data_IF_364499016893
#
_entry.id   IF_364499016893
#
_cell.length_a   1.000
_cell.length_b   1.000
_cell.length_c   1.000
_cell.angle_alpha   90.00
_cell.angle_beta   90.00
_cell.angle_gamma   90.00
#
_symmetry.space_group_name_H-M   'P 1'
#
loop_
_entity.id
_entity.type
_entity.pdbx_description
1 polymer ?
#
# COMPACT_ATOMS: atom_id res chain seq x y z
N UNK A 1 -10.89 32.28 -1.73
CA UNK A 1 -11.96 31.45 -0.33
C UNK A 1 -10.91 29.86 -0.13
N UNK A 2 -10.17 30.05 0.95
CA UNK A 2 -9.56 28.55 0.84
C UNK A 2 -10.70 27.84 1.58
N UNK A 3 -11.09 27.19 0.86
CA UNK A 3 -11.97 25.75 1.85
C UNK A 3 -10.95 25.13 3.02
N UNK A 4 -10.63 25.44 4.14
CA UNK A 4 -10.06 24.44 4.89
C UNK A 4 -10.69 22.99 4.41
N UNK A 5 -10.41 22.30 3.61
CA UNK A 5 -10.54 20.86 3.58
C UNK A 5 -10.16 19.92 5.27
N UNK A 6 -10.86 19.62 5.85
CA UNK A 6 -11.29 19.15 6.94
C UNK A 6 -11.46 17.89 6.87
N UNK A 7 -10.01 17.35 7.18
CA UNK A 7 -9.28 15.85 6.78
C UNK A 7 -10.18 14.92 7.85
N UNK A 8 -10.87 14.33 6.72
CA UNK A 8 -11.87 13.25 7.71
C UNK A 8 -11.42 12.12 8.77
N UNK A 9 -11.76 11.82 9.96
CA UNK A 9 -11.05 11.02 10.95
C UNK A 9 -11.40 9.74 9.94
N UNK A 10 -10.69 8.43 9.90
CA UNK A 10 -10.72 7.73 9.38
C UNK A 10 -11.30 6.46 10.15
N UNK A 11 -12.54 5.94 10.42
CA UNK A 11 -13.08 5.02 11.63
C UNK A 11 -12.56 3.68 10.80
N UNK A 12 -12.52 2.34 11.42
CA UNK A 12 -12.33 0.90 10.69
C UNK A 12 -13.16 0.51 9.99
N UNK A 13 -14.54 0.81 10.22
CA UNK A 13 -16.09 0.72 9.25
C UNK A 13 -15.60 1.73 8.08
N UNK A 14 -14.89 2.73 8.15
CA UNK A 14 -14.57 3.37 6.76
C UNK A 14 -13.70 3.24 6.11
N UNK A 15 -12.22 2.50 6.78
CA UNK A 15 -11.29 2.21 6.04
C UNK A 15 -11.60 0.90 4.77
N UNK A 16 -12.28 -0.15 5.71
CA UNK A 16 -13.04 -1.25 5.47
C UNK A 16 -13.75 -1.30 4.20
N UNK A 17 -14.10 -0.49 4.59
CA UNK A 17 -15.36 0.73 2.77
C UNK A 17 -14.20 0.72 1.17
N UNK A 18 -13.68 1.69 2.14
CA UNK A 18 -12.31 2.13 0.94
C UNK A 18 -11.59 1.22 0.55
N UNK A 19 -10.91 0.07 1.10
CA UNK A 19 -10.16 -0.92 0.77
C UNK A 19 -11.02 -2.04 0.46
N UNK A 20 -12.30 -2.29 0.07
CA UNK A 20 -13.27 -3.43 -0.20
C UNK A 20 -13.14 -2.30 -1.62
N UNK A 21 -13.67 -1.25 -1.86
CA UNK A 21 -14.13 -0.31 -3.02
C UNK A 21 -12.37 -0.57 -4.11
N UNK A 22 -11.48 -0.69 -3.08
CA UNK A 22 -9.87 -0.20 -3.94
C UNK A 22 -9.91 -1.84 -4.55
N UNK A 23 -10.11 -3.36 -3.92
CA UNK A 23 -10.12 -4.42 -4.68
C UNK A 23 -10.90 -4.59 -5.81
N UNK A 24 -11.94 -3.74 -5.52
CA UNK A 24 -13.47 -3.92 -6.80
C UNK A 24 -12.55 -3.37 -8.10
N UNK A 25 -11.75 -2.22 -7.70
CA UNK A 25 -11.68 -0.90 -8.43
C UNK A 25 -10.23 -2.40 -9.16
N UNK A 26 -9.42 -2.61 -8.25
CA UNK A 26 -8.33 -3.30 -8.69
C UNK A 26 -8.79 -4.99 -9.57
N UNK A 27 -10.00 -5.30 -9.77
CA UNK A 27 -10.47 -6.15 -10.46
C UNK A 27 -11.28 -5.47 -11.73
N UNK A 28 -11.70 -4.36 -11.78
CA UNK A 28 -12.34 -3.76 -12.78
C UNK A 28 -11.23 -4.33 -14.06
N UNK A 29 -11.79 -4.82 -15.18
CA UNK A 29 -11.13 -5.11 -16.00
C UNK A 29 -10.35 -4.47 -16.86
N UNK A 30 -10.31 -3.02 -16.91
CA UNK A 30 -9.62 -2.54 -17.57
C UNK A 30 -8.13 -1.91 -16.73
N UNK A 31 -8.14 -2.40 -15.13
CA UNK A 31 -7.52 -2.28 -14.49
C UNK A 31 -6.29 -3.52 -14.55
N UNK A 32 -7.55 -4.61 -14.58
CA UNK A 32 -6.70 -5.86 -14.35
C UNK A 32 -5.57 -6.20 -15.66
N UNK A 33 -6.49 -5.61 -17.27
CA UNK A 33 -5.54 -5.16 -18.50
C UNK A 33 -4.09 -4.84 -17.79
N UNK A 34 -4.19 -3.57 -17.75
CA UNK A 34 -2.79 -2.55 -16.85
C UNK A 34 -2.27 -3.25 -16.29
N UNK A 35 -2.59 -3.69 -15.03
CA UNK A 35 -1.51 -4.58 -14.32
C UNK A 35 -0.78 -6.04 -14.43
N UNK A 36 -1.40 -6.48 -15.77
CA UNK A 36 -1.23 -7.92 -16.19
C UNK A 36 0.05 -7.57 -17.58
N UNK A 37 -0.05 -6.24 -17.85
CA UNK A 37 0.88 -6.16 -18.99
C UNK A 37 2.11 -5.45 -18.37
N UNK A 38 1.54 -4.73 -17.44
CA UNK A 38 3.07 -4.15 -16.62
C UNK A 38 3.74 -5.74 -15.74
N UNK A 39 2.95 -6.59 -15.24
CA UNK A 39 3.12 -7.74 -15.11
C UNK A 39 4.49 -8.57 -16.10
N UNK A 40 3.96 -8.33 -17.25
CA UNK A 40 4.84 -9.47 -18.72
C UNK A 40 5.84 -8.68 -18.44
N UNK A 41 6.40 -7.66 -17.95
CA UNK A 41 7.77 -6.76 -18.03
C UNK A 41 8.26 -6.98 -17.30
N UNK A 42 8.12 -7.24 -15.58
CA UNK A 42 8.52 -7.24 -14.67
C UNK A 42 8.72 -8.83 -14.18
N UNK A 43 8.69 -9.75 -14.33
CA UNK A 43 8.61 -11.12 -13.48
C UNK A 43 8.37 -10.94 -12.08
N UNK A 44 9.44 -11.25 -10.97
CA UNK A 44 9.55 -11.51 -9.79
C UNK A 44 10.06 -10.42 -9.27
N UNK A 45 10.65 -9.28 -10.02
CA UNK A 45 11.81 -8.62 -9.49
C UNK A 45 10.97 -7.27 -8.65
N UNK A 46 11.52 -7.48 -7.14
CA UNK A 46 10.74 -6.39 -6.70
C UNK A 46 10.97 -5.17 -7.33
N UNK A 47 12.34 -4.33 -7.30
CA UNK A 47 12.35 -3.08 -7.81
C UNK A 47 11.65 -2.84 -9.34
N UNK A 48 11.42 -3.76 -9.81
CA UNK A 48 10.49 -3.49 -10.98
C UNK A 48 8.81 -3.91 -10.33
N UNK A 49 8.52 -4.70 -10.11
CA UNK A 49 7.21 -4.21 -9.21
C UNK A 49 6.69 -3.02 -8.76
N UNK A 50 8.03 -2.55 -8.13
CA UNK A 50 7.88 -0.79 -7.58
C UNK A 50 7.99 -0.18 -8.98
N UNK A 51 8.19 -0.41 -9.66
CA UNK A 51 8.54 0.70 -10.64
C UNK A 51 7.44 0.71 -12.15
N UNK A 52 6.79 -0.27 -11.93
CA UNK A 52 5.61 -0.59 -13.08
C UNK A 52 4.56 -1.18 -12.38
N UNK A 53 4.40 -1.34 -11.70
CA UNK A 53 2.97 -1.91 -11.00
C UNK A 53 2.63 -0.92 -9.72
N UNK A 54 3.49 -0.52 -8.69
CA UNK A 54 3.09 0.47 -7.96
C UNK A 54 2.52 1.89 -8.47
N UNK A 55 2.72 2.08 -9.54
CA UNK A 55 1.98 3.67 -9.79
C UNK A 55 0.66 3.67 -10.28
N UNK A 56 0.17 2.26 -10.84
CA UNK A 56 -0.64 1.92 -11.02
C UNK A 56 -2.05 1.64 -9.98
N UNK A 57 -1.26 0.92 -9.28
CA UNK A 57 -2.30 0.90 -7.92
C UNK A 57 -1.94 2.11 -7.15
N UNK A 58 -1.33 2.50 -7.28
CA UNK A 58 -1.32 4.22 -6.30
C UNK A 58 -2.14 5.09 -6.79
N UNK A 59 -2.28 5.30 -8.39
CA UNK A 59 -3.85 5.60 -8.52
C UNK A 59 -4.75 5.41 -8.62
N UNK A 60 -5.10 4.25 -8.42
CA UNK A 60 -6.56 3.75 -8.18
C UNK A 60 -6.85 4.36 -6.49
N UNK A 61 -5.60 4.43 -5.58
CA UNK A 61 -6.11 4.50 -4.43
C UNK A 61 -6.20 5.83 -4.51
N UNK A 62 -5.35 6.88 -4.71
CA UNK A 62 -5.48 8.01 -5.01
C UNK A 62 -6.79 8.40 -5.51
N UNK A 63 -7.82 7.97 -6.84
CA UNK A 63 -8.81 8.10 -7.20
C UNK A 63 -9.39 7.67 -6.50
N UNK A 64 -9.79 6.73 -5.58
CA UNK A 64 -10.87 6.19 -4.72
C UNK A 64 -10.82 7.55 -3.19
N UNK A 65 -9.59 7.88 -2.63
CA UNK A 65 -9.92 8.40 -1.03
C UNK A 65 -10.38 9.45 -1.67
N UNK A 66 -10.35 10.38 -2.57
CA UNK A 66 -11.00 11.74 -3.04
C UNK A 66 -12.83 11.46 -2.81
N UNK A 67 -12.84 10.45 -3.05
CA UNK A 67 -14.29 10.65 -2.94
C UNK A 67 -14.93 10.54 -1.58
N UNK A 68 -13.92 9.93 -0.62
CA UNK A 68 -13.73 10.26 0.72
C UNK A 68 -13.57 11.15 1.41
N UNK A 69 -13.03 12.01 0.81
CA UNK A 69 -12.53 13.94 1.15
C UNK A 69 -11.43 13.85 1.84
N UNK A 70 -10.35 12.97 1.14
CA UNK A 70 -8.83 12.64 1.47
C UNK A 70 -8.56 13.88 0.17
N UNK A 71 -7.49 14.83 0.34
CA UNK A 71 -6.77 15.57 -0.54
C UNK A 71 -6.47 15.03 -1.95
N UNK A 72 -6.52 15.65 -3.13
CA UNK A 72 -5.51 14.96 -4.19
C UNK A 72 -4.27 15.04 -3.85
N UNK A 73 -3.87 13.49 -4.98
CA UNK A 73 -2.11 13.72 -5.11
C UNK A 73 -1.96 12.95 -4.12
N UNK A 74 -0.22 13.51 -3.77
CA UNK A 74 0.51 12.53 -2.83
C UNK A 74 0.06 13.27 -1.88
N UNK A 75 -0.71 13.97 -1.05
CA UNK A 75 -1.00 14.38 0.46
C UNK A 75 -2.53 13.75 0.98
N UNK A 76 -3.04 13.47 0.30
CA UNK A 76 -3.98 12.64 0.35
C UNK A 76 -3.20 11.42 0.75
N UNK A 77 -2.83 10.55 0.16
CA UNK A 77 -2.39 9.04 -0.14
C UNK A 77 -1.35 9.05 1.28
N UNK A 78 -0.50 10.20 1.37
CA UNK A 78 0.37 9.85 2.54
C UNK A 78 -0.61 9.65 3.95
N UNK A 79 -1.72 11.03 4.20
CA UNK A 79 -2.10 11.24 5.07
C UNK A 79 -3.14 9.74 5.10
N UNK A 80 -4.11 9.41 4.28
CA UNK A 80 -4.44 8.14 3.79
C UNK A 80 -3.66 6.81 4.95
N UNK A 81 -2.81 6.38 4.44
CA UNK A 81 -1.60 5.52 4.53
C UNK A 81 -1.26 5.94 6.37
N UNK A 82 -0.79 7.09 6.64
CA UNK A 82 -0.33 7.21 8.50
C UNK A 82 -1.85 6.84 9.18
N UNK A 83 -2.81 7.60 8.58
CA UNK A 83 -4.00 6.91 9.32
C UNK A 83 -4.38 5.18 9.37
N UNK A 84 -4.27 5.01 8.14
CA UNK A 84 -5.24 3.05 8.36
C UNK A 84 -4.18 2.75 8.83
N UNK A 85 -2.43 2.81 8.56
CA UNK A 85 -1.09 2.26 9.48
C UNK A 85 -1.54 1.89 10.79
N UNK A 86 -2.53 3.03 11.42
CA UNK A 86 -3.14 3.17 13.04
C UNK A 86 -3.86 1.65 13.06
N UNK A 87 -5.06 2.06 12.20
CA UNK A 87 -6.15 1.22 12.37
C UNK A 87 -5.67 -0.30 12.04
N UNK A 88 -4.76 -0.69 11.62
CA UNK A 88 -3.76 -2.00 10.66
C UNK A 88 -3.42 -2.88 12.48
N UNK A 89 -3.19 -1.91 13.00
CA UNK A 89 -2.77 -2.39 14.35
C UNK A 89 -4.04 -3.04 15.44
N UNK A 90 -5.07 -2.48 15.30
CA UNK A 90 -6.30 -2.66 16.60
C UNK A 90 -7.22 -2.92 15.30
N UNK A 91 -7.67 -3.65 14.17
CA UNK A 91 -8.28 -4.13 13.30
C UNK A 91 -7.52 -4.93 12.62
N UNK A 92 -7.90 -6.65 12.67
CA UNK A 92 -7.82 -7.01 11.67
C UNK A 92 -8.18 -7.51 10.35
N UNK A 93 -9.30 -7.08 10.48
CA UNK A 93 -9.83 -7.10 9.01
C UNK A 93 -9.05 -5.65 8.34
N UNK A 94 -9.08 -4.42 8.73
CA UNK A 94 -8.45 -3.07 7.69
C UNK A 94 -7.04 -3.76 7.50
N UNK A 95 -6.15 -4.58 8.33
CA UNK A 95 -4.65 -5.54 8.19
C UNK A 95 -4.65 -6.41 6.97
N UNK A 96 -6.25 -7.03 7.08
CA UNK A 96 -6.03 -8.83 6.02
C UNK A 96 -6.14 -7.76 4.44
N UNK A 97 -7.27 -6.78 4.24
CA UNK A 97 -7.92 -6.04 3.56
C UNK A 97 -6.64 -5.20 2.70
N UNK A 98 -5.89 -4.11 3.45
CA UNK A 98 -4.62 -3.34 2.81
C UNK A 98 -3.43 -4.39 2.70
N UNK A 99 -3.21 -5.72 3.29
CA UNK A 99 -2.21 -6.69 2.59
C UNK A 99 -2.56 -7.83 1.62
N UNK A 100 -3.89 -7.30 1.13
CA UNK A 100 -4.31 -7.67 -0.40
C UNK A 100 -3.91 -7.07 -1.73
N UNK A 101 -3.84 -5.95 -1.04
CA UNK A 101 -4.13 -4.42 -1.82
C UNK A 101 -2.59 -4.92 -2.38
N UNK A 102 -1.70 -4.69 -1.26
CA UNK A 102 -0.38 -4.46 -1.36
C UNK A 102 0.54 -5.67 -2.16
N UNK A 103 -0.12 -6.99 -2.18
CA UNK A 103 0.12 -7.87 -2.90
C UNK A 103 -0.12 -7.71 -4.46
N UNK A 104 -0.76 -6.77 -5.04
CA UNK A 104 -0.59 -6.06 -6.11
C UNK A 104 0.94 -5.90 -6.61
N UNK A 105 1.33 -5.40 -5.83
CA UNK A 105 2.56 -4.40 -6.11
C UNK A 105 3.92 -5.01 -5.50
N UNK A 106 3.74 -5.75 -4.03
CA UNK A 106 5.17 -6.45 -3.94
C UNK A 106 5.02 -7.65 -3.77
N UNK A 107 6.29 -8.22 -4.04
CA UNK A 107 6.49 -9.71 -4.07
C UNK A 107 5.99 -10.74 -3.12
N UNK A 108 5.71 -11.74 -3.18
CA UNK A 108 5.66 -12.67 -2.08
C UNK A 108 6.51 -12.86 -1.24
N UNK A 109 6.17 -12.12 0.22
CA UNK A 109 7.33 -12.31 1.28
C UNK A 109 7.23 -13.62 1.97
N UNK A 110 8.37 -14.72 1.06
CA UNK A 110 8.86 -15.41 1.95
C UNK A 110 9.40 -15.29 3.37
N UNK A 111 9.04 -15.61 4.31
CA UNK A 111 8.98 -15.49 6.25
C UNK A 111 10.66 -15.92 6.46
N UNK A 112 11.67 -16.21 5.50
CA UNK A 112 12.84 -16.35 5.65
C UNK A 112 13.93 -15.61 5.35
N UNK A 113 13.54 -14.38 4.86
CA UNK A 113 14.60 -13.37 4.44
C UNK A 113 15.14 -12.17 5.26
N UNK A 114 14.55 -12.21 7.10
CA UNK A 114 14.58 -11.57 7.94
C UNK A 114 15.84 -12.18 9.12
N UNK A 115 16.52 -12.86 8.58
CA UNK A 115 17.70 -13.43 9.38
C UNK A 115 19.30 -13.44 9.22
N UNK A 116 19.12 -12.22 7.97
CA UNK A 116 20.73 -11.83 7.94
C UNK A 116 20.77 -10.85 8.02
N UNK A 117 20.08 -10.16 9.37
CA UNK A 117 21.09 -8.91 9.74
C UNK A 117 22.86 -9.23 10.35
N UNK A 118 23.46 -8.83 9.59
CA UNK A 118 25.39 -9.04 9.61
C UNK A 118 25.48 -9.04 11.05
N UNK A 119 26.38 -10.47 11.88
CA UNK A 119 27.06 -10.34 12.74
C UNK A 119 27.89 -9.14 12.57
N UNK A 120 27.43 -7.53 13.67
CA UNK A 120 28.91 -6.88 14.05
C UNK A 120 29.59 -7.99 14.21
N UNK A 121 31.45 -7.74 13.62
CA UNK A 121 32.46 -8.05 14.51
C UNK A 121 33.07 -7.38 15.48
N UNK A 122 32.45 -8.15 16.69
CA UNK A 122 33.05 -7.55 18.16
C UNK A 122 34.31 -8.01 18.01
N UNK A 123 35.18 -7.30 17.43
CA UNK A 123 36.56 -7.23 17.91
C UNK A 123 36.81 -6.65 19.21
N UNK A 124 36.53 -7.28 20.10
CA UNK A 124 37.10 -7.15 21.93
C UNK A 124 38.16 -7.05 21.76
N UNK A 125 38.71 -5.81 22.21
CA UNK A 125 39.70 -5.21 22.42
C UNK A 125 40.56 -6.07 24.10
N UNK A 126 41.41 -6.52 23.31
CA UNK A 126 42.47 -7.14 24.90
C UNK A 126 43.52 -8.40 24.01
N UNK A 127 44.85 -7.93 23.60
CA UNK A 127 46.25 -7.93 24.79
C UNK A 127 47.04 -7.17 24.08
#
# INVERSE_FOLDING_TARGET
MSRQETIPNLTSETAITILNKMIDELQDPSNVQKLEEARDNVGNEMLKMMQYLFPIVMQIQMDIIKEYGFPEGREGIVKFAQMLRSLERDDSEVARLHSLIKAHYLPPVSVNAAANESPIEERVSSN
#
